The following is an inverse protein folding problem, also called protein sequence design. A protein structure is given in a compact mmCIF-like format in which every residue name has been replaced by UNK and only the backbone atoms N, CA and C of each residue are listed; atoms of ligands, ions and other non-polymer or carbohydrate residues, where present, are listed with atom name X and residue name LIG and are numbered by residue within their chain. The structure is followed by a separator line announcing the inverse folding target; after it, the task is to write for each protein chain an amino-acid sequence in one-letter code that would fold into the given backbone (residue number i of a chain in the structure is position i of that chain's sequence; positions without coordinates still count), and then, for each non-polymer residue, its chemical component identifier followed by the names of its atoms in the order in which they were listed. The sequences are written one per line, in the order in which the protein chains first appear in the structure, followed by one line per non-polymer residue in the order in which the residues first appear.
data_IF_464289940957
#
_entry.id   IF_464289940957
#
_cell.length_a   1.000
_cell.length_b   1.000
_cell.length_c   1.000
_cell.angle_alpha   90.00
_cell.angle_beta   90.00
_cell.angle_gamma   90.00
#
_symmetry.space_group_name_H-M   'P 1'
#
loop_
_entity.id
_entity.type
_entity.pdbx_description
1 polymer ?
#
# COMPACT_ATOMS: atom_id res chain seq x y z
N UNK A 1 17.43 7.30 -9.34
CA UNK A 1 18.11 8.56 -9.76
C UNK A 1 17.73 9.34 -8.56
N UNK A 2 18.00 10.36 -8.07
CA UNK A 2 17.60 11.31 -6.57
C UNK A 2 16.33 11.67 -6.78
N UNK A 3 15.82 11.85 -7.90
CA UNK A 3 14.45 12.45 -8.01
C UNK A 3 13.34 11.19 -8.24
N UNK A 4 13.66 9.95 -8.62
CA UNK A 4 12.86 9.31 -9.02
C UNK A 4 11.88 8.87 -7.64
N UNK A 5 12.03 8.69 -6.66
CA UNK A 5 11.29 8.87 -5.94
C UNK A 5 10.07 9.78 -5.71
N UNK A 6 10.60 11.20 -5.85
CA UNK A 6 8.87 12.08 -6.07
C UNK A 6 8.62 11.57 -7.29
N UNK A 7 8.72 11.44 -8.53
CA UNK A 7 8.12 11.29 -9.66
C UNK A 7 7.13 9.79 -9.82
N UNK A 8 7.78 9.06 -8.63
CA UNK A 8 7.07 7.78 -8.83
C UNK A 8 6.03 8.25 -7.36
N UNK A 9 6.03 9.00 -6.36
CA UNK A 9 5.16 9.45 -5.15
C UNK A 9 4.05 9.64 -6.00
N UNK A 10 3.92 11.15 -6.69
CA UNK A 10 3.33 11.50 -7.32
C UNK A 10 2.43 10.56 -8.66
N UNK A 11 3.20 9.66 -9.53
CA UNK A 11 2.53 8.82 -10.25
C UNK A 11 1.50 7.95 -9.65
N UNK A 12 1.69 7.51 -8.05
CA UNK A 12 1.14 6.75 -7.33
C UNK A 12 0.29 7.27 -7.38
N UNK A 13 -0.17 8.81 -6.48
CA UNK A 13 -1.20 9.49 -5.87
C UNK A 13 -2.04 9.85 -6.95
N UNK A 14 -1.56 10.14 -8.66
CA UNK A 14 -2.53 10.47 -9.33
C UNK A 14 -2.81 9.39 -10.33
N UNK A 15 -2.38 8.20 -10.25
CA UNK A 15 -2.57 6.81 -10.86
C UNK A 15 -2.58 7.23 -12.53
N UNK A 16 -0.91 7.74 -12.75
CA UNK A 16 -1.17 7.97 -14.22
C UNK A 16 -0.77 6.91 -15.15
N UNK A 17 -0.23 6.00 -14.77
CA UNK A 17 0.18 4.86 -15.29
C UNK A 17 -0.74 3.39 -14.68
N UNK A 18 -1.82 3.85 -14.12
CA UNK A 18 -2.80 2.92 -14.05
C UNK A 18 -3.57 2.14 -15.62
N UNK A 19 -3.87 0.85 -15.42
CA UNK A 19 -5.01 0.09 -16.32
C UNK A 19 -5.39 0.86 -17.32
N UNK A 20 -6.04 1.56 -16.73
CA UNK A 20 -7.49 2.59 -17.09
C UNK A 20 -6.39 3.37 -18.55
N UNK A 21 -5.21 4.06 -17.81
CA UNK A 21 -4.66 4.88 -18.68
C UNK A 21 -3.20 4.50 -19.37
N UNK A 22 -2.71 3.65 -19.24
CA UNK A 22 -1.55 3.00 -20.12
C UNK A 22 -1.95 1.60 -20.69
N UNK A 23 -3.36 0.73 -20.30
CA UNK A 23 -3.67 -0.32 -20.62
C UNK A 23 -2.95 -1.41 -19.49
N UNK A 24 -3.22 -3.05 -19.90
CA UNK A 24 -2.84 -3.94 -19.04
C UNK A 24 -1.25 -4.39 -19.63
N UNK A 25 -0.56 -3.06 -19.69
CA UNK A 25 1.17 -3.48 -19.61
C UNK A 25 1.34 -4.91 -19.52
N UNK A 26 1.54 -5.25 -18.13
CA UNK A 26 1.97 -6.99 -18.17
C UNK A 26 1.46 -7.82 -18.40
N UNK A 27 0.05 -7.53 -19.27
CA UNK A 27 -0.86 -8.82 -19.90
C UNK A 27 -0.36 -8.42 -21.36
N UNK A 28 0.03 -7.52 -22.13
CA UNK A 28 0.57 -7.00 -23.21
C UNK A 28 1.93 -7.52 -23.47
N UNK A 29 2.72 -7.18 -22.35
CA UNK A 29 3.71 -7.45 -22.71
C UNK A 29 4.08 -8.69 -22.93
N UNK A 30 3.24 -9.64 -22.41
CA UNK A 30 3.57 -11.10 -22.17
C UNK A 30 2.93 -11.79 -23.58
N UNK A 31 2.02 -11.14 -24.36
CA UNK A 31 1.41 -11.45 -25.67
C UNK A 31 2.25 -11.19 -26.67
N UNK A 32 2.92 -9.91 -26.28
CA UNK A 32 3.83 -9.71 -27.23
C UNK A 32 5.02 -10.96 -27.07
N UNK A 33 5.81 -11.44 -25.85
CA UNK A 33 7.20 -11.76 -25.76
C UNK A 33 8.28 -11.18 -26.43
N UNK A 34 8.54 -10.10 -26.40
CA UNK A 34 9.74 -9.07 -27.35
C UNK A 34 10.91 -9.73 -26.71
N UNK A 35 11.82 -9.84 -27.73
CA UNK A 35 13.29 -9.98 -27.40
C UNK A 35 14.00 -8.87 -27.50
N UNK A 36 13.66 -7.83 -27.94
CA UNK A 36 14.02 -6.36 -27.60
C UNK A 36 13.67 -5.16 -27.32
N UNK A 37 13.56 -4.20 -26.65
CA UNK A 37 12.95 -3.15 -26.07
C UNK A 37 12.02 -2.58 -27.04
N UNK A 38 12.64 -2.06 -28.80
CA UNK A 38 12.68 -1.60 -29.92
C UNK A 38 11.51 -2.69 -30.45
N UNK A 39 10.96 -3.75 -30.26
CA UNK A 39 9.73 -4.56 -30.63
C UNK A 39 8.74 -4.24 -29.30
N UNK A 40 9.08 -4.30 -28.21
CA UNK A 40 8.27 -3.83 -26.97
C UNK A 40 7.64 -2.58 -27.28
N UNK A 41 8.85 -1.42 -27.41
CA UNK A 41 7.78 -0.25 -27.74
C UNK A 41 7.34 -0.21 -28.99
N UNK A 42 7.43 -0.57 -30.04
CA UNK A 42 6.86 -0.63 -31.45
C UNK A 42 5.05 -1.51 -30.71
N UNK A 43 5.30 -2.59 -30.92
CA UNK A 43 3.81 -3.42 -30.31
C UNK A 43 3.20 -2.60 -29.06
N UNK A 44 3.32 -1.89 -28.39
CA UNK A 44 2.77 -0.83 -27.57
C UNK A 44 1.98 0.23 -28.21
N UNK A 45 3.24 0.95 -28.57
CA UNK A 45 2.50 1.90 -29.52
C UNK A 45 1.39 1.63 -30.55
N UNK A 46 1.62 0.43 -30.99
CA UNK A 46 0.52 -0.01 -32.51
C UNK A 46 -0.53 -0.20 -31.36
N UNK A 47 -0.69 -0.95 -30.50
CA UNK A 47 -1.80 -2.31 -29.35
C UNK A 47 -2.35 -1.40 -28.38
N UNK A 48 -1.57 -0.69 -27.75
CA UNK A 48 -2.24 0.23 -26.41
C UNK A 48 -2.49 1.78 -26.77
N UNK A 49 -1.38 2.68 -26.67
CA UNK A 49 -1.37 3.99 -26.55
C UNK A 49 -0.48 4.89 -27.61
N UNK A 50 -0.57 5.72 -28.09
CA UNK A 50 0.27 6.55 -29.27
C UNK A 50 1.77 6.91 -27.93
N UNK A 51 2.76 7.17 -28.72
CA UNK A 51 3.45 8.07 -27.91
C UNK A 51 3.24 9.24 -27.83
N UNK A 52 2.14 10.29 -28.48
CA UNK A 52 1.95 11.31 -28.17
C UNK A 52 0.94 11.49 -26.49
N UNK A 53 0.35 10.25 -26.43
CA UNK A 53 -0.48 9.85 -24.93
C UNK A 53 0.22 9.43 -24.01
N UNK A 54 1.58 8.83 -24.08
CA UNK A 54 2.74 8.82 -22.97
C UNK A 54 3.35 10.35 -22.66
N UNK A 55 3.26 11.06 -23.69
CA UNK A 55 4.16 12.52 -23.86
C UNK A 55 3.03 13.39 -22.86
N UNK A 56 1.92 13.24 -23.45
CA UNK A 56 1.11 14.30 -22.18
C UNK A 56 0.57 13.55 -21.15
N UNK A 57 0.69 11.85 -20.70
CA UNK A 57 0.92 11.89 -19.02
C UNK A 57 2.35 12.26 -18.52
N UNK A 58 3.48 12.69 -19.28
CA UNK A 58 4.57 12.86 -18.84
C UNK A 58 4.28 14.74 -18.22
N UNK A 59 3.41 15.60 -19.49
CA UNK A 59 3.54 16.23 -19.33
C UNK A 59 2.11 16.91 -17.74
N UNK A 60 1.52 16.14 -17.72
CA UNK A 60 0.50 15.87 -16.80
C UNK A 60 1.33 15.48 -15.37
N UNK A 61 2.32 14.36 -15.21
CA UNK A 61 3.26 14.31 -14.51
C UNK A 61 3.88 15.65 -13.88
N UNK A 62 4.92 16.43 -14.92
CA UNK A 62 5.35 17.49 -15.02
C UNK A 62 4.34 18.14 -13.65
N UNK A 63 3.19 18.66 -14.47
CA UNK A 63 2.39 20.06 -14.05
C UNK A 63 1.74 19.56 -12.20
N UNK A 64 1.62 18.47 -11.88
CA UNK A 64 1.80 17.70 -10.44
C UNK A 64 2.55 17.88 -9.92
N UNK A 65 3.95 17.43 -10.64
CA UNK A 65 4.58 17.65 -8.91
C UNK A 65 5.57 19.23 -9.26
N UNK A 66 5.83 19.84 -10.03
CA UNK A 66 6.08 21.43 -10.35
C UNK A 66 5.02 22.87 -9.91
N UNK A 67 3.64 22.35 -9.71
CA UNK A 67 2.76 23.14 -9.35
C UNK A 67 2.31 22.80 -8.16
N UNK A 68 1.63 21.27 -7.91
CA UNK A 68 0.48 20.89 -7.04
C UNK A 68 1.52 20.23 -5.82
N UNK A 69 2.51 19.32 -5.88
CA UNK A 69 3.49 18.79 -4.84
C UNK A 69 4.11 19.93 -4.38
N UNK A 70 5.15 21.35 -5.11
CA UNK A 70 5.60 21.84 -4.71
C UNK A 70 5.18 22.57 -3.93
N UNK A 71 4.20 23.56 -4.05
CA UNK A 71 3.03 24.12 -3.32
C UNK A 71 2.83 23.80 -2.32
N UNK A 72 2.30 22.55 -1.86
CA UNK A 72 2.36 21.13 -0.95
C UNK A 72 2.67 21.66 0.10
N UNK A 73 4.60 21.31 -0.40
CA UNK A 73 5.47 21.04 0.04
C UNK A 73 5.87 22.29 0.64
N UNK A 74 6.12 23.11 0.03
CA UNK A 74 6.05 24.90 0.55
C UNK A 74 5.22 24.99 2.08
N UNK A 75 4.35 24.71 1.86
CA UNK A 75 2.93 24.81 2.79
C UNK A 75 3.57 24.16 4.09
N UNK A 76 4.08 22.78 3.84
CA UNK A 76 4.69 22.02 5.02
C UNK A 76 4.85 22.95 5.97
N UNK A 77 5.10 22.83 7.42
CA UNK A 77 5.08 23.13 8.31
C UNK A 77 6.32 22.29 9.49
N UNK A 78 7.13 22.95 10.57
CA UNK A 78 7.43 21.92 10.90
C UNK A 78 7.09 21.51 12.15
N UNK A 79 5.54 22.41 12.85
CA UNK A 79 4.30 21.39 13.32
C UNK A 79 3.54 20.39 12.82
N UNK A 80 3.52 20.40 11.34
CA UNK A 80 2.52 19.24 10.64
C UNK A 80 3.10 18.13 11.10
N UNK A 81 4.69 17.93 10.47
CA UNK A 81 5.40 17.08 10.82
C UNK A 81 5.67 16.42 12.30
N UNK A 82 5.69 17.08 13.07
CA UNK A 82 6.02 16.60 14.86
C UNK A 82 4.47 16.11 14.47
N UNK A 83 3.42 17.18 14.57
CA UNK A 83 2.06 16.27 14.75
C UNK A 83 1.65 15.02 14.10
N UNK A 84 2.58 14.94 13.02
CA UNK A 84 1.73 13.77 12.13
C UNK A 84 2.83 12.80 13.06
N UNK A 85 4.16 13.21 13.03
CA UNK A 85 5.04 11.56 13.84
C UNK A 85 4.23 11.41 15.41
N UNK A 86 3.69 12.20 15.72
CA UNK A 86 3.33 11.85 17.39
C UNK A 86 1.79 11.05 17.13
N UNK A 87 1.35 11.74 16.00
CA UNK A 87 -0.30 11.17 15.98
C UNK A 87 0.13 9.76 15.66
N UNK A 88 0.88 9.36 14.68
CA UNK A 88 1.51 8.16 14.11
C UNK A 88 2.17 7.24 14.88
N UNK A 89 2.56 7.51 16.26
CA UNK A 89 3.23 6.62 17.16
C UNK A 89 1.94 6.77 18.48
N UNK A 90 1.62 7.61 18.44
CA UNK A 90 0.36 7.60 19.85
C UNK A 90 -0.48 7.52 19.69
N UNK A 91 -1.59 8.13 18.67
CA UNK A 91 -3.48 8.15 18.28
C UNK A 91 -3.60 6.72 18.17
N UNK A 92 -2.69 6.73 16.80
CA UNK A 92 -3.08 5.56 15.57
C UNK A 92 -3.05 4.38 16.17
N UNK A 93 -1.28 4.05 17.36
CA UNK A 93 -1.49 2.69 18.04
C UNK A 93 -2.13 2.43 18.81
N UNK A 94 -2.43 3.19 19.42
CA UNK A 94 -3.86 3.08 20.84
C UNK A 94 -5.39 3.04 20.42
N UNK A 95 -5.69 3.49 19.27
CA UNK A 95 -7.00 3.60 18.39
C UNK A 95 -6.59 1.60 17.32
N UNK A 96 -5.50 1.75 17.03
CA UNK A 96 -5.42 0.25 16.61
C UNK A 96 -5.56 -1.11 17.87
N UNK A 97 -4.78 -0.55 18.98
CA UNK A 97 -5.07 -1.53 20.10
C UNK A 97 -6.52 -1.67 20.82
N UNK A 98 -7.36 -0.67 20.69
CA UNK A 98 -8.83 -0.69 20.76
C UNK A 98 -9.65 -0.88 20.08
N UNK A 99 -9.14 -1.32 18.87
CA UNK A 99 -9.86 -1.88 17.51
C UNK A 99 -9.45 -3.17 18.19
N UNK A 100 -8.50 -3.57 18.18
CA UNK A 100 -7.96 -4.76 18.02
C UNK A 100 -9.01 -5.80 19.44
N UNK A 101 -8.93 -5.06 20.62
CA UNK A 101 -9.38 -5.82 21.92
C UNK A 101 -10.98 -5.74 21.57
N UNK A 102 -11.42 -4.34 21.04
CA UNK A 102 -12.90 -4.86 20.81
C UNK A 102 -13.73 -6.17 19.67
N UNK A 103 -12.93 -6.38 19.25
CA UNK A 103 -12.80 -7.56 17.95
C UNK A 103 -12.57 -8.47 18.65
N UNK A 104 -11.35 -8.69 18.94
CA UNK A 104 -10.79 -9.97 20.42
C UNK A 104 -11.83 -10.35 21.26
N UNK A 105 -11.88 -9.51 22.38
CA UNK A 105 -12.67 -9.81 23.84
C UNK A 105 -14.00 -9.73 23.41
N UNK A 106 -14.23 -8.33 22.43
CA UNK A 106 -15.66 -7.74 22.69
C UNK A 106 -16.92 -8.65 21.91
N UNK A 107 -16.58 -9.38 20.55
CA UNK A 107 -16.97 -10.10 19.38
C UNK A 107 -16.30 -11.29 19.01
N UNK A 108 -14.92 -11.75 19.10
CA UNK A 108 -14.82 -13.21 19.32
C UNK A 108 -14.87 -14.07 20.22
N UNK A 109 -14.83 -13.43 21.80
CA UNK A 109 -14.89 -14.01 22.48
C UNK A 109 -16.32 -14.33 23.04
N UNK A 110 -17.20 -13.62 22.85
CA UNK A 110 -19.01 -13.61 22.72
C UNK A 110 -19.15 -14.77 21.56
N UNK A 111 -18.72 -14.81 20.84
CA UNK A 111 -19.37 -15.51 19.57
C UNK A 111 -19.20 -17.10 20.00
N UNK A 112 -17.33 -17.52 19.89
CA UNK A 112 -17.02 -18.70 20.02
C UNK A 112 -16.83 -19.27 21.82
N UNK A 113 -17.81 -18.20 22.75
CA UNK A 113 -18.00 -18.50 23.57
C UNK A 113 -16.82 -19.16 24.59
N UNK A 114 -15.72 -19.03 24.17
CA UNK A 114 -14.00 -19.54 24.37
C UNK A 114 -13.35 -17.97 24.95
N UNK A 115 -12.59 -17.92 25.99
CA UNK A 115 -11.16 -17.03 26.08
C UNK A 115 -10.32 -16.71 24.79
N UNK A 116 -10.17 -16.01 24.29
CA UNK A 116 -8.74 -15.82 23.86
C UNK A 116 -7.47 -14.96 25.04
N UNK A 117 -6.55 -15.59 24.61
CA UNK A 117 -5.37 -15.42 25.26
C UNK A 117 -4.31 -14.92 23.78
N UNK A 118 -3.64 -13.70 24.62
CA UNK A 118 -2.62 -13.39 23.62
C UNK A 118 -1.49 -14.45 23.60
N UNK A 119 -0.96 -14.84 22.32
CA UNK A 119 0.31 -15.28 22.31
C UNK A 119 1.86 -15.30 23.21
N UNK A 120 2.35 -15.80 22.91
CA UNK A 120 3.73 -15.74 23.54
C UNK A 120 4.82 -15.33 22.59
N UNK A 121 5.39 -14.23 22.90
CA UNK A 121 6.67 -13.65 22.32
C UNK A 121 7.29 -14.83 20.96
N UNK A 122 8.00 -15.57 21.83
CA UNK A 122 8.32 -16.46 21.02
C UNK A 122 7.38 -17.84 19.43
N UNK A 123 6.16 -17.40 19.70
CA UNK A 123 5.00 -17.84 19.24
C UNK A 123 4.93 -16.82 17.81
N UNK A 124 4.33 -15.25 18.50
CA UNK A 124 4.50 -14.42 17.52
C UNK A 124 5.46 -14.02 16.67
N UNK A 125 6.76 -14.28 16.87
CA UNK A 125 7.84 -13.83 16.23
C UNK A 125 8.39 -15.13 15.43
N UNK A 126 7.83 -16.29 16.04
CA UNK A 126 8.57 -17.58 15.46
C UNK A 126 7.49 -18.31 14.30
N UNK A 127 6.39 -17.91 14.09
CA UNK A 127 4.95 -18.34 13.95
C UNK A 127 3.91 -17.52 13.61
N UNK A 128 4.08 -16.06 13.98
CA UNK A 128 3.61 -14.66 13.26
C UNK A 128 1.82 -15.40 13.97
N UNK A 129 1.92 -15.61 15.27
CA UNK A 129 0.69 -15.83 16.13
C UNK A 129 0.25 -14.75 16.91
N UNK A 130 -0.79 -14.26 16.63
CA UNK A 130 -1.29 -13.03 17.53
C UNK A 130 -1.85 -13.28 18.55
N UNK A 131 -2.97 -14.33 18.19
CA UNK A 131 -3.38 -14.97 19.36
C UNK A 131 -4.22 -16.42 19.72
N UNK A 132 -4.49 -17.20 20.64
CA UNK A 132 -4.88 -18.46 20.69
C UNK A 132 -5.87 -18.59 22.01
N UNK A 133 -6.49 -19.83 21.61
CA UNK A 133 -7.89 -20.33 22.22
C UNK A 133 -7.36 -21.96 22.58
N UNK A 134 -8.01 -21.92 24.40
CA UNK A 134 -7.32 -23.39 24.37
C UNK A 134 -8.48 -24.13 24.11
N UNK A 135 -8.78 -25.15 23.42
CA UNK A 135 -9.80 -26.21 23.53
C UNK A 135 -8.91 -27.49 24.31
N UNK A 136 -10.01 -28.07 25.59
CA UNK A 136 -9.81 -29.58 25.99
C UNK A 136 -8.14 -29.36 26.03
N UNK A 137 -7.22 -28.72 26.79
CA UNK A 137 -5.59 -28.53 26.72
C UNK A 137 -4.90 -28.56 25.28
N UNK A 138 -5.97 -28.22 24.22
CA UNK A 138 -5.02 -28.31 23.00
C UNK A 138 -5.03 -26.69 22.30
N UNK A 139 -3.68 -26.26 21.82
CA UNK A 139 -4.07 -24.95 21.68
C UNK A 139 -4.81 -24.54 20.04
N UNK A 140 -5.43 -23.72 20.08
CA UNK A 140 -5.97 -23.30 18.32
C UNK A 140 -5.42 -22.28 18.19
N UNK A 141 -5.37 -21.94 16.89
CA UNK A 141 -4.34 -20.67 16.32
C UNK A 141 -5.45 -19.64 15.82
N UNK A 142 -5.12 -18.20 16.41
CA UNK A 142 -6.74 -17.50 15.84
C UNK A 142 -5.50 -16.68 15.02
N UNK A 143 -5.27 -16.53 13.61
CA UNK A 143 -4.55 -15.42 12.95
C UNK A 143 -5.31 -14.36 12.65
N UNK A 144 -4.59 -13.49 13.25
CA UNK A 144 -5.04 -11.86 12.45
C UNK A 144 -4.12 -11.94 11.06
N UNK A 145 -5.66 -11.16 10.18
CA UNK A 145 -5.17 -11.37 8.59
C UNK A 145 -4.24 -9.93 8.85
#
# INVERSE_FOLDING_TARGET
MAKEWILNQANMRWGLTKKSKVGPVAELIRKCAPETLKEWEKFYLEKAYSKEHLEQLGKTLFIKVTDVCKAEIESVTEEDCINFIYNLVINRTFDGYKSEIQTIYGQLEKTLGVKIEPAPDEWDRGYNVDYFIKINDICSIVKGK
#
